data_IF_429105707671
#
_entry.id   IF_429105707671
#
_cell.length_a   1.000
_cell.length_b   1.000
_cell.length_c   1.000
_cell.angle_alpha   90.00
_cell.angle_beta   90.00
_cell.angle_gamma   90.00
#
_symmetry.space_group_name_H-M   'P 1'
#
loop_
_entity.id
_entity.type
_entity.pdbx_description
1 polymer ?
#
# COMPACT_ATOMS: atom_id res chain seq x y z
N UNK A 1 17.31 4.04 -20.49
CA UNK A 1 18.00 5.61 -20.78
C UNK A 1 19.05 5.55 -20.08
N UNK A 2 20.43 5.12 -20.60
CA UNK A 2 21.69 4.96 -19.34
C UNK A 2 21.82 6.19 -18.10
N UNK A 3 21.86 5.66 -17.06
CA UNK A 3 22.24 6.62 -16.30
C UNK A 3 23.70 7.65 -16.30
N UNK A 4 23.34 9.22 -16.49
CA UNK A 4 24.11 9.91 -16.72
C UNK A 4 25.11 10.37 -14.91
N UNK A 5 26.54 10.24 -15.58
CA UNK A 5 26.99 10.61 -13.98
C UNK A 5 27.29 12.01 -13.51
N UNK A 6 27.07 12.76 -14.51
CA UNK A 6 26.88 14.55 -14.56
C UNK A 6 25.64 15.03 -13.87
N UNK A 7 24.81 14.59 -12.66
CA UNK A 7 24.40 15.09 -12.03
C UNK A 7 23.90 14.30 -11.15
N UNK A 8 23.45 14.49 -9.99
CA UNK A 8 23.61 13.77 -8.57
C UNK A 8 22.03 13.03 -8.86
N UNK A 9 22.18 11.85 -9.26
CA UNK A 9 20.53 11.24 -9.21
C UNK A 9 20.95 10.13 -7.55
N UNK A 10 19.38 9.83 -7.32
CA UNK A 10 19.01 8.81 -5.86
C UNK A 10 18.72 7.55 -6.92
N UNK A 11 19.20 6.41 -6.40
CA UNK A 11 18.67 5.10 -6.64
C UNK A 11 17.75 4.73 -5.30
N UNK A 12 16.76 3.67 -5.69
CA UNK A 12 15.90 3.31 -4.69
C UNK A 12 16.31 1.71 -5.47
N UNK A 13 17.14 0.96 -4.52
CA UNK A 13 17.58 -0.74 -5.31
C UNK A 13 16.37 -1.94 -5.03
N UNK A 14 15.89 -2.53 -5.32
CA UNK A 14 14.70 -3.21 -5.58
C UNK A 14 15.08 -5.06 -5.69
N UNK A 15 14.54 -6.01 -4.95
CA UNK A 15 14.95 -7.24 -5.63
C UNK A 15 13.90 -8.02 -4.40
N UNK A 16 13.43 -9.48 -5.04
CA UNK A 16 12.65 -10.00 -4.61
C UNK A 16 11.78 -9.55 -3.12
N UNK A 17 10.83 -8.76 -3.64
CA UNK A 17 10.14 -7.66 -2.79
C UNK A 17 10.61 -6.93 -1.74
N UNK A 18 11.75 -6.97 -1.75
CA UNK A 18 12.59 -5.98 -0.82
C UNK A 18 13.58 -4.70 -1.32
N UNK A 19 13.67 -3.76 -0.19
CA UNK A 19 14.51 -3.09 -0.84
C UNK A 19 15.64 -2.88 -0.22
N UNK A 20 17.12 -2.77 -0.64
CA UNK A 20 18.49 -2.59 -0.40
C UNK A 20 18.31 -1.38 0.71
N UNK A 21 19.23 -1.11 1.68
CA UNK A 21 18.93 -0.43 3.21
C UNK A 21 20.52 -0.83 3.74
N UNK A 22 20.74 0.51 4.57
CA UNK A 22 21.35 0.48 5.58
C UNK A 22 21.41 0.22 6.67
N UNK A 23 21.93 -0.14 7.35
CA UNK A 23 21.80 -0.52 8.96
C UNK A 23 21.16 0.65 9.86
N UNK A 24 20.97 1.43 9.45
CA UNK A 24 20.26 2.77 9.84
C UNK A 24 18.83 3.06 8.92
N UNK A 25 18.51 2.18 8.03
CA UNK A 25 17.08 2.25 7.19
C UNK A 25 17.29 3.20 6.32
N UNK A 26 18.68 3.52 5.72
CA UNK A 26 18.50 4.81 4.60
C UNK A 26 18.48 3.79 3.47
N UNK A 27 17.29 3.94 2.49
CA UNK A 27 17.24 3.51 1.35
C UNK A 27 17.57 4.26 -0.24
N UNK A 28 17.67 5.32 -0.10
CA UNK A 28 18.26 6.27 -0.88
C UNK A 28 19.71 5.98 -1.62
N UNK A 29 20.30 5.61 -2.14
CA UNK A 29 21.65 5.65 -2.71
C UNK A 29 21.71 6.71 -3.34
N UNK A 30 23.61 7.24 -3.49
CA UNK A 30 23.73 8.15 -4.87
C UNK A 30 24.22 7.23 -5.92
N UNK A 31 23.90 8.05 -7.09
CA UNK A 31 24.21 6.74 -8.71
C UNK A 31 25.98 6.47 -8.12
N UNK A 32 26.94 7.42 -7.98
CA UNK A 32 28.22 6.75 -8.10
C UNK A 32 28.59 5.86 -6.97
N UNK A 33 28.20 5.67 -5.70
CA UNK A 33 28.56 4.62 -4.98
C UNK A 33 28.49 3.35 -5.56
N UNK A 34 26.74 3.16 -6.47
CA UNK A 34 26.27 2.21 -6.90
C UNK A 34 26.94 1.83 -8.33
N UNK A 35 27.01 2.68 -9.51
CA UNK A 35 27.69 3.14 -10.59
C UNK A 35 28.23 1.42 -11.53
N UNK A 36 29.57 1.12 -10.74
CA UNK A 36 30.49 0.24 -10.91
C UNK A 36 29.44 -1.53 -10.66
N UNK A 37 28.93 -1.37 -9.81
CA UNK A 37 28.29 -2.51 -9.22
C UNK A 37 26.85 -3.10 -10.02
N UNK A 38 26.30 -2.23 -10.09
CA UNK A 38 24.86 -2.26 -10.95
C UNK A 38 25.06 -2.30 -12.49
N UNK A 39 25.54 -1.69 -13.00
CA UNK A 39 26.58 -2.38 -14.30
C UNK A 39 27.47 -3.78 -14.52
N UNK A 40 27.35 -4.06 -13.69
CA UNK A 40 27.84 -5.82 -13.80
C UNK A 40 26.40 -6.49 -13.52
N UNK A 41 25.50 -6.75 -13.30
CA UNK A 41 24.10 -7.51 -13.11
C UNK A 41 23.55 -6.51 -14.01
N UNK A 42 22.17 -8.08 -14.04
CA UNK A 42 21.08 -7.61 -14.76
C UNK A 42 20.35 -7.20 -14.26
N UNK A 43 19.61 -6.17 -14.55
CA UNK A 43 18.82 -4.17 -14.49
C UNK A 43 17.73 -3.89 -15.13
N UNK A 44 16.56 -3.65 -14.78
CA UNK A 44 15.78 -2.86 -15.66
C UNK A 44 15.76 -1.39 -13.65
N UNK A 45 15.41 -0.56 -15.22
CA UNK A 45 15.62 1.15 -14.39
C UNK A 45 14.25 1.46 -14.94
N UNK A 46 13.62 2.50 -13.66
CA UNK A 46 12.18 2.91 -13.89
C UNK A 46 12.57 4.29 -13.23
N UNK A 47 11.94 5.66 -13.42
CA UNK A 47 12.59 7.09 -13.19
C UNK A 47 11.20 7.32 -12.19
N UNK A 48 11.37 7.55 -11.10
CA UNK A 48 10.51 7.90 -10.41
C UNK A 48 10.06 9.38 -10.61
N UNK A 49 10.86 9.81 -11.11
CA UNK A 49 11.02 11.49 -10.80
C UNK A 49 11.82 12.43 -10.21
N UNK A 50 11.04 13.69 -9.64
CA UNK A 50 12.02 14.22 -8.82
C UNK A 50 11.55 13.95 -6.66
N UNK A 51 12.85 13.67 -6.37
CA UNK A 51 13.07 13.99 -4.92
C UNK A 51 13.48 15.09 -4.52
N UNK A 52 12.89 15.97 -3.89
CA UNK A 52 13.82 17.78 -3.22
C UNK A 52 14.56 17.64 -4.38
N UNK A 53 13.84 18.13 -5.85
CA UNK A 53 14.69 18.83 -6.91
C UNK A 53 15.74 17.77 -7.40
N UNK A 54 16.18 16.25 -7.12
CA UNK A 54 16.84 15.16 -7.76
C UNK A 54 16.01 14.31 -8.00
N UNK A 55 16.40 13.67 -9.71
CA UNK A 55 16.08 12.76 -9.81
C UNK A 55 16.55 11.54 -9.20
N UNK A 56 15.20 10.54 -9.00
CA UNK A 56 15.08 9.43 -8.34
C UNK A 56 14.99 7.96 -9.36
N UNK A 57 15.45 6.98 -9.27
CA UNK A 57 15.29 6.08 -10.47
C UNK A 57 15.17 5.11 -9.14
N UNK A 58 14.71 3.97 -9.69
CA UNK A 58 14.19 2.41 -9.25
C UNK A 58 14.90 1.76 -9.97
N UNK A 59 15.91 0.83 -9.25
CA UNK A 59 16.26 -0.35 -9.93
C UNK A 59 16.10 -1.90 -9.89
N UNK A 60 15.39 -2.23 -10.46
CA UNK A 60 15.20 -3.45 -10.27
C UNK A 60 16.12 -4.53 -10.79
N UNK A 61 16.65 -5.15 -9.59
CA UNK A 61 17.55 -6.74 -10.13
C UNK A 61 16.96 -7.83 -10.25
N UNK A 62 17.41 -8.51 -11.03
CA UNK A 62 16.83 -10.32 -10.88
C UNK A 62 16.58 -10.89 -10.00
N UNK A 63 17.79 -10.67 -9.01
CA UNK A 63 17.71 -10.76 -7.78
C UNK A 63 18.62 -10.22 -6.70
N UNK A 64 18.90 -10.73 -5.40
CA UNK A 64 19.87 -9.83 -4.24
C UNK A 64 21.40 -10.27 -4.28
N UNK A 65 21.65 -9.02 -4.26
CA UNK A 65 23.35 -8.86 -4.54
C UNK A 65 23.66 -8.34 -3.00
N UNK A 66 25.13 -8.40 -3.01
CA UNK A 66 25.68 -7.60 -1.89
C UNK A 66 26.51 -6.96 -3.21
N UNK A 67 25.67 -5.34 -2.69
CA UNK A 67 26.34 -4.07 -3.47
C UNK A 67 27.09 -3.95 -2.96
N UNK A 68 26.75 -3.13 -1.30
CA UNK A 68 27.59 -2.13 -0.39
C UNK A 68 27.91 -3.15 0.68
N UNK A 69 28.74 -2.58 1.54
CA UNK A 69 29.06 -2.75 2.72
C UNK A 69 27.90 -2.04 3.79
N UNK A 70 27.95 -2.52 4.81
CA UNK A 70 26.80 -2.34 6.10
C UNK A 70 25.30 -2.21 5.22
N UNK A 71 24.79 -2.72 4.00
CA UNK A 71 23.61 -3.23 3.44
C UNK A 71 22.96 -4.27 3.85
N UNK A 72 21.69 -4.48 3.80
CA UNK A 72 20.78 -5.59 3.31
C UNK A 72 19.76 -5.40 3.24
N UNK A 73 18.64 -6.26 3.07
CA UNK A 73 17.25 -6.07 1.78
C UNK A 73 16.42 -6.50 3.29
N UNK A 74 15.32 -5.69 3.21
CA UNK A 74 14.36 -5.10 3.68
C UNK A 74 12.96 -5.14 3.25
N UNK A 75 12.42 -5.86 3.81
CA UNK A 75 10.60 -5.94 3.13
C UNK A 75 9.68 -4.67 3.69
N UNK A 76 9.30 -4.04 2.63
CA UNK A 76 8.36 -2.37 3.01
C UNK A 76 7.77 -2.47 4.61
N UNK A 77 7.15 -3.52 4.91
CA UNK A 77 5.96 -3.46 6.12
C UNK A 77 7.14 -3.61 6.87
N UNK A 78 8.31 -3.88 7.47
CA UNK A 78 8.97 -3.47 8.60
C UNK A 78 9.46 -1.88 8.25
N UNK A 79 10.08 -1.92 7.10
CA UNK A 79 10.30 -0.63 7.25
C UNK A 79 9.73 1.00 7.76
N UNK A 80 7.98 0.77 6.90
CA UNK A 80 7.11 1.16 7.43
C UNK A 80 7.05 2.15 8.52
N UNK A 81 8.02 1.37 9.79
CA UNK A 81 7.91 1.39 11.06
C UNK A 81 9.50 2.34 11.56
N UNK A 82 10.28 2.03 10.26
CA UNK A 82 11.45 2.61 10.76
C UNK A 82 11.92 4.20 10.24
N UNK A 83 11.38 4.55 9.46
CA UNK A 83 11.63 5.59 8.38
C UNK A 83 10.47 6.34 8.12
N UNK A 84 10.49 7.70 7.94
CA UNK A 84 9.44 8.75 7.50
C UNK A 84 8.18 8.69 6.34
N UNK A 85 7.10 8.85 7.04
CA UNK A 85 6.29 9.16 6.11
C UNK A 85 6.00 9.51 4.68
N UNK A 86 6.91 9.94 4.26
CA UNK A 86 6.88 10.85 3.17
C UNK A 86 8.10 9.54 2.46
N UNK A 87 9.30 9.61 3.17
CA UNK A 87 9.88 8.62 1.99
C UNK A 87 9.24 6.94 1.77
N UNK A 88 8.39 6.88 3.13
CA UNK A 88 7.70 5.66 2.64
C UNK A 88 6.64 5.54 2.15
N UNK A 89 6.19 6.66 1.15
CA UNK A 89 5.49 6.98 0.07
C UNK A 89 5.95 6.67 -1.17
N UNK A 90 7.45 7.10 -1.09
CA UNK A 90 7.97 7.20 -2.48
C UNK A 90 8.22 5.26 -2.27
N UNK A 91 8.68 4.55 -1.19
CA UNK A 91 9.21 3.28 -1.33
C UNK A 91 7.38 2.34 -1.70
N UNK A 92 6.47 2.78 -1.58
CA UNK A 92 5.34 2.62 -1.66
C UNK A 92 4.98 2.50 -2.83
N UNK A 93 5.45 3.86 -3.98
CA UNK A 93 5.29 4.11 -5.06
C UNK A 93 6.43 2.76 -5.97
N UNK A 94 7.44 3.13 -5.39
CA UNK A 94 8.46 2.53 -6.06
C UNK A 94 8.25 0.93 -6.13
N UNK A 95 7.56 0.24 -4.88
CA UNK A 95 7.18 -1.13 -4.67
C UNK A 95 6.19 -1.90 -6.09
N UNK A 96 5.14 -0.41 -5.95
CA UNK A 96 4.03 -1.13 -7.24
C UNK A 96 4.68 -0.92 -8.60
N UNK A 97 5.49 -0.24 -8.50
CA UNK A 97 6.18 -0.24 -9.75
C UNK A 97 7.12 -1.21 -10.39
N UNK A 98 7.99 -1.98 -9.23
CA UNK A 98 8.56 -2.47 -9.15
C UNK A 98 7.83 -4.01 -9.45
N UNK A 99 6.66 -4.22 -8.91
CA UNK A 99 6.15 -5.64 -8.78
C UNK A 99 5.24 -5.73 -10.23
N UNK A 100 4.44 -4.47 -10.51
CA UNK A 100 3.85 -4.26 -12.31
C UNK A 100 5.07 -4.83 -12.85
N UNK A 101 6.20 -4.02 -13.56
CA UNK A 101 6.97 -4.16 -14.29
C UNK A 101 7.16 -6.02 -14.27
N UNK A 102 7.69 -6.68 -12.96
CA UNK A 102 7.70 -7.72 -12.86
C UNK A 102 6.73 -9.28 -13.39
N UNK A 103 5.06 -8.77 -13.41
CA UNK A 103 4.50 -9.66 -13.18
C UNK A 103 3.92 -9.27 -14.54
N UNK A 104 4.15 -8.05 -15.50
CA UNK A 104 3.37 -7.84 -16.56
C UNK A 104 4.77 -7.69 -17.67
N UNK A 105 5.90 -8.89 -17.44
CA UNK A 105 6.97 -8.98 -18.48
C UNK A 105 6.22 -9.48 -19.69
N UNK A 106 5.09 -10.47 -19.91
CA UNK A 106 4.13 -10.94 -20.99
C UNK A 106 3.04 -10.39 -21.46
N UNK A 107 2.82 -10.17 -22.57
CA UNK A 107 1.47 -9.63 -22.36
C UNK A 107 0.29 -10.96 -22.63
N UNK A 108 -0.59 -10.55 -21.50
CA UNK A 108 -1.68 -11.45 -21.25
C UNK A 108 -2.86 -11.72 -22.40
N UNK A 109 -2.43 -11.19 -23.45
CA UNK A 109 -3.43 -11.86 -24.57
C UNK A 109 -2.84 -11.89 -25.86
N UNK A 110 -1.36 -12.46 -25.90
CA UNK A 110 -0.53 -13.27 -27.18
C UNK A 110 0.62 -13.65 -26.33
N UNK A 111 0.88 -13.42 -25.23
CA UNK A 111 2.26 -14.00 -24.60
C UNK A 111 3.24 -13.56 -24.74
N UNK A 112 3.49 -12.84 -25.88
CA UNK A 112 4.86 -12.18 -26.47
C UNK A 112 5.47 -10.64 -25.42
N UNK A 113 6.76 -10.84 -25.22
CA UNK A 113 7.12 -10.01 -24.60
C UNK A 113 7.13 -8.58 -24.56
N UNK A 114 6.69 -7.87 -23.61
CA UNK A 114 5.90 -6.61 -23.27
C UNK A 114 7.38 -5.67 -23.25
N UNK A 115 7.41 -4.27 -23.61
CA UNK A 115 7.75 -3.02 -23.58
C UNK A 115 7.68 -2.01 -22.51
N UNK A 116 8.77 -1.80 -21.54
CA UNK A 116 8.06 -0.66 -20.84
C UNK A 116 8.34 0.96 -21.54
N UNK A 117 7.28 1.76 -21.79
CA UNK A 117 7.22 3.11 -21.78
C UNK A 117 7.76 3.58 -20.72
N UNK A 118 9.04 4.29 -20.88
CA UNK A 118 9.34 5.09 -19.53
C UNK A 118 9.00 6.59 -19.11
N UNK A 119 8.16 6.97 -20.42
CA UNK A 119 7.51 8.43 -20.33
C UNK A 119 6.15 8.25 -19.84
N UNK A 120 5.32 7.45 -19.62
CA UNK A 120 3.97 7.31 -19.49
C UNK A 120 3.72 6.08 -18.52
N UNK A 121 4.65 5.53 -17.79
CA UNK A 121 4.80 4.44 -17.20
C UNK A 121 3.32 3.28 -17.65
N UNK A 122 3.75 2.75 -19.06
CA UNK A 122 2.79 1.50 -19.18
C UNK A 122 3.63 0.67 -20.20
N UNK A 123 3.15 -0.84 -19.85
CA UNK A 123 3.57 -1.61 -20.60
C UNK A 123 3.16 -1.88 -22.15
N UNK A 124 3.65 -2.18 -22.98
CA UNK A 124 3.19 -1.92 -24.87
C UNK A 124 3.80 -3.23 -25.19
N UNK A 125 2.89 -4.10 -25.93
CA UNK A 125 2.90 -5.17 -26.88
C UNK A 125 3.31 -4.89 -28.23
N UNK A 126 4.09 -5.44 -28.98
CA UNK A 126 4.73 -5.25 -30.28
C UNK A 126 3.79 -5.97 -31.35
N UNK A 127 3.72 -7.06 -30.15
CA UNK A 127 2.55 -8.38 -31.74
C UNK A 127 1.59 -8.04 -31.58
N UNK A 128 1.02 -7.44 -30.74
CA UNK A 128 -1.07 -7.18 -30.64
C UNK A 128 -1.15 -5.79 -30.30
N UNK A 129 -0.41 -4.70 -30.09
CA UNK A 129 -0.71 -3.73 -30.10
C UNK A 129 -1.25 -3.37 -28.50
N UNK A 130 -1.25 -4.50 -27.39
CA UNK A 130 -1.97 -4.31 -26.40
C UNK A 130 -1.47 -3.76 -25.35
N UNK A 131 -1.72 -2.42 -24.46
CA UNK A 131 -1.27 -1.72 -23.44
C UNK A 131 -1.68 -2.13 -22.33
N UNK A 132 -1.22 -2.21 -21.03
CA UNK A 132 -1.53 -2.02 -19.70
C UNK A 132 -0.61 -1.49 -18.59
N UNK A 133 -1.39 -0.64 -18.13
CA UNK A 133 -1.05 0.45 -17.46
C UNK A 133 -0.72 0.20 -15.81
N UNK A 134 -0.18 0.66 -14.75
CA UNK A 134 0.37 0.19 -13.51
C UNK A 134 -0.75 -0.57 -12.62
N UNK A 135 -1.14 -1.59 -12.50
CA UNK A 135 -2.40 -2.00 -11.44
C UNK A 135 -2.67 -1.66 -10.41
N UNK A 136 -3.76 -1.25 -10.27
CA UNK A 136 -4.59 -0.82 -9.03
C UNK A 136 -5.93 -1.47 -8.54
N UNK A 137 -5.43 -2.29 -7.39
CA UNK A 137 -6.94 -3.02 -6.75
C UNK A 137 -7.59 -1.71 -5.67
N UNK A 138 -8.45 -1.50 -6.33
CA UNK A 138 -9.99 -0.59 -5.09
C UNK A 138 -10.16 -1.24 -3.86
N UNK A 139 -9.78 -0.95 -2.70
CA UNK A 139 -10.01 -1.66 -1.48
C UNK A 139 -10.81 -1.02 -0.80
N UNK A 140 -11.99 -0.89 -0.64
CA UNK A 140 -12.96 -0.13 0.84
C UNK A 140 -12.76 -0.54 2.00
N UNK A 141 -12.33 0.37 3.13
CA UNK A 141 -12.07 0.39 3.96
C UNK A 141 -13.02 1.09 5.05
N UNK A 142 -13.63 0.77 6.08
CA UNK A 142 -14.78 0.78 6.70
C UNK A 142 -14.81 1.46 8.38
N UNK A 143 -14.96 2.50 8.92
CA UNK A 143 -15.41 2.35 10.60
C UNK A 143 -16.95 2.87 10.86
N UNK A 144 -17.35 2.01 11.54
CA UNK A 144 -19.00 1.75 11.36
C UNK A 144 -18.79 2.29 13.05
N UNK A 145 -19.83 3.33 13.37
CA UNK A 145 -19.71 3.31 14.83
C UNK A 145 -21.14 3.40 15.09
N UNK A 146 -21.38 3.51 16.38
CA UNK A 146 -22.69 3.35 17.13
C UNK A 146 -22.06 4.28 18.71
N UNK A 147 -22.71 6.05 18.70
CA UNK A 147 -22.43 6.75 19.78
C UNK A 147 -21.16 6.45 20.25
N UNK A 148 -21.00 5.87 21.28
CA UNK A 148 -19.78 6.03 21.85
C UNK A 148 -18.70 4.71 21.66
N UNK A 149 -19.19 3.70 20.60
CA UNK A 149 -18.90 2.41 20.34
C UNK A 149 -18.43 2.71 18.84
N UNK A 150 -17.37 1.57 18.54
CA UNK A 150 -16.92 1.75 16.93
C UNK A 150 -16.70 -0.08 16.95
N UNK A 151 -17.31 -0.46 16.00
CA UNK A 151 -16.88 -1.79 15.16
C UNK A 151 -15.50 -1.98 15.07
N UNK A 152 -14.92 -3.17 15.63
CA UNK A 152 -13.72 -3.75 14.97
C UNK A 152 -13.59 -4.79 15.09
N UNK A 153 -12.95 -5.59 14.30
CA UNK A 153 -12.61 -7.08 13.43
C UNK A 153 -11.44 -7.43 13.52
N UNK A 154 -10.89 -8.56 14.30
CA UNK A 154 -9.43 -9.04 13.79
C UNK A 154 -10.13 -10.12 12.90
N UNK A 155 -8.92 -10.38 12.01
CA UNK A 155 -8.50 -11.45 10.62
C UNK A 155 -7.37 -12.25 11.45
N UNK A 156 -7.86 -13.47 11.27
CA UNK A 156 -6.55 -14.77 11.60
C UNK A 156 -5.22 -14.64 10.90
N UNK A 157 -5.47 -13.47 10.01
CA UNK A 157 -3.86 -13.22 9.57
C UNK A 157 -3.34 -12.00 10.30
N UNK A 158 -3.80 -11.52 11.75
CA UNK A 158 -3.67 -10.33 12.52
C UNK A 158 -2.32 -10.86 13.48
N UNK A 159 -1.95 -10.37 13.89
CA UNK A 159 -0.69 -10.22 14.74
C UNK A 159 -2.08 -10.43 15.99
N UNK A 160 -1.65 -10.95 17.65
CA UNK A 160 -2.38 -11.84 18.42
C UNK A 160 -3.10 -10.71 18.61
N UNK A 161 -4.19 -10.38 18.88
CA UNK A 161 -4.98 -9.31 19.99
C UNK A 161 -4.81 -7.73 18.83
N UNK A 162 -4.56 -7.82 17.61
CA UNK A 162 -4.79 -6.88 16.85
C UNK A 162 -5.92 -6.81 16.41
N UNK A 163 -7.56 -5.80 16.40
CA UNK A 163 -8.15 -5.11 16.07
C UNK A 163 -8.28 -4.31 15.14
N UNK A 164 -9.07 -4.37 14.11
CA UNK A 164 -8.98 -3.27 12.74
C UNK A 164 -10.11 -3.03 12.35
N UNK A 165 -10.22 -1.80 11.38
CA UNK A 165 -11.50 -1.92 10.52
C UNK A 165 -12.09 -2.77 9.75
N UNK A 166 -13.15 -2.93 9.18
CA UNK A 166 -13.29 -4.30 8.16
C UNK A 166 -12.75 -3.07 6.69
N UNK A 167 -12.35 -4.36 6.09
CA UNK A 167 -12.26 -3.84 4.22
C UNK A 167 -12.14 -4.76 3.29
N UNK A 168 -13.12 -4.88 2.55
CA UNK A 168 -12.71 -5.53 1.30
C UNK A 168 -12.52 -4.89 -0.21
N UNK A 169 -12.17 -5.80 -1.16
CA UNK A 169 -11.99 -5.75 -2.30
C UNK A 169 -13.45 -5.16 -2.88
N UNK A 170 -13.45 -4.31 -4.15
CA UNK A 170 -14.15 -4.07 -5.09
C UNK A 170 -14.38 -4.94 -6.25
N UNK A 171 -15.61 -5.43 -6.30
CA UNK A 171 -15.89 -6.37 -7.43
C UNK A 171 -15.91 -5.74 -8.98
N UNK A 172 -16.17 -7.00 -9.97
CA UNK A 172 -16.42 -6.42 -11.58
C UNK A 172 -17.75 -5.54 -11.20
N UNK A 173 -17.74 -4.61 -12.19
CA UNK A 173 -19.96 -4.35 -11.83
C UNK A 173 -19.73 -3.59 -10.92
N UNK A 174 -19.25 -3.69 -9.69
CA UNK A 174 -19.86 -3.03 -8.53
C UNK A 174 -19.31 -1.38 -7.94
N UNK A 175 -20.21 -0.52 -7.46
CA UNK A 175 -19.47 0.92 -7.07
C UNK A 175 -18.85 0.68 -5.79
N UNK A 176 -17.93 1.43 -5.41
CA UNK A 176 -17.78 1.39 -4.44
C UNK A 176 -18.27 1.52 -2.44
N UNK A 177 -19.90 2.28 -2.77
CA UNK A 177 -20.76 2.02 -2.38
C UNK A 177 -21.40 0.61 -1.96
N UNK A 178 -21.86 -0.20 -2.99
CA UNK A 178 -22.29 -1.34 -3.12
C UNK A 178 -21.41 -2.27 -1.95
N UNK A 179 -20.31 -2.08 -2.76
CA UNK A 179 -18.92 -3.02 -2.16
C UNK A 179 -18.70 -2.86 -0.65
N UNK A 180 -19.28 -1.45 -0.29
CA UNK A 180 -18.89 -1.02 1.34
C UNK A 180 -20.11 -1.98 1.87
N UNK A 181 -20.96 -1.48 1.52
CA UNK A 181 -22.78 -2.40 2.25
C UNK A 181 -22.56 -4.34 2.01
N UNK A 182 -21.45 -4.52 0.85
CA UNK A 182 -21.51 -6.28 0.31
C UNK A 182 -20.76 -6.94 1.54
N UNK A 183 -19.36 -5.98 1.97
CA UNK A 183 -18.54 -6.70 2.69
C UNK A 183 -18.83 -6.54 3.79
N UNK A 184 -19.82 -5.27 4.41
CA UNK A 184 -20.36 -5.02 6.14
C UNK A 184 -21.23 -5.94 6.30
N UNK A 185 -22.35 -6.47 5.13
CA UNK A 185 -22.71 -7.42 5.63
C UNK A 185 -22.44 -9.04 5.50
N UNK A 186 -21.47 -9.56 4.64
CA UNK A 186 -20.78 -10.37 4.51
C UNK A 186 -19.81 -10.76 5.74
N UNK A 187 -18.47 -10.00 6.13
CA UNK A 187 -18.03 -10.26 7.00
C UNK A 187 -18.31 -10.24 8.65
N UNK A 188 -19.88 -9.13 9.07
CA UNK A 188 -20.07 -9.48 10.27
C UNK A 188 -21.67 -9.48 10.11
N UNK A 189 -22.78 -9.48 9.27
CA UNK A 189 -23.99 -9.65 9.38
C UNK A 189 -25.12 -8.34 9.25
N UNK A 190 -24.25 -7.07 9.76
CA UNK A 190 -24.76 -5.75 9.72
C UNK A 190 -25.48 -5.17 8.82
N UNK A 191 -26.36 -3.82 8.82
CA UNK A 191 -26.29 -3.14 8.55
C UNK A 191 -26.02 -1.77 8.63
N UNK A 192 -25.84 -0.78 7.57
CA UNK A 192 -25.36 0.29 7.62
C UNK A 192 -26.08 1.69 6.82
N UNK A 193 -26.17 2.72 7.39
CA UNK A 193 -26.45 4.09 7.03
C UNK A 193 -25.61 5.22 7.25
N UNK A 194 -25.50 6.77 6.35
CA UNK A 194 -25.05 7.35 6.68
C UNK A 194 -23.37 7.83 6.28
N UNK A 195 -23.04 6.34 5.07
CA UNK A 195 -22.25 6.32 4.49
C UNK A 195 -21.62 7.37 4.24
N UNK A 196 -19.95 7.71 4.17
CA UNK A 196 -19.72 8.75 4.47
C UNK A 196 -17.54 8.76 3.79
N UNK A 197 -17.33 9.02 2.44
CA UNK A 197 -15.90 9.15 2.10
C UNK A 197 -15.28 9.92 2.81
N UNK A 198 -14.16 9.53 3.55
CA UNK A 198 -13.14 10.12 4.44
C UNK A 198 -11.92 10.36 3.50
N UNK A 199 -11.13 9.59 2.69
CA UNK A 199 -9.69 9.75 2.02
C UNK A 199 -9.35 8.37 1.36
N UNK A 200 -8.55 8.64 0.48
CA UNK A 200 -7.81 7.52 0.38
C UNK A 200 -6.13 7.37 0.57
N UNK A 201 -5.81 5.92 0.53
CA UNK A 201 -4.33 5.90 1.02
C UNK A 201 -3.98 4.80 -0.17
N UNK A 202 -3.04 4.92 -0.69
CA UNK A 202 -2.19 4.28 -1.56
C UNK A 202 -1.45 2.82 -0.36
N UNK A 203 -1.84 1.41 -0.95
CA UNK A 203 -1.33 0.48 -0.04
C UNK A 203 -0.58 -0.44 -0.83
N UNK A 204 0.77 -0.31 -0.83
CA UNK A 204 1.85 -1.25 -1.57
C UNK A 204 1.82 -3.09 -1.48
N UNK A 205 0.29 -3.61 -1.04
CA UNK A 205 1.05 -4.85 -1.12
C UNK A 205 -0.29 -5.73 -1.53
N UNK A 206 -0.31 -6.01 -2.55
CA UNK A 206 0.77 -5.23 -3.44
C UNK A 206 0.44 -3.95 -4.52
N UNK A 207 -1.16 -3.89 -4.85
CA UNK A 207 -1.88 -2.83 -5.80
C UNK A 207 -2.58 -2.36 -5.28
N UNK A 208 -3.21 -2.59 -3.51
CA UNK A 208 -4.18 -2.06 -3.42
C UNK A 208 -4.14 -0.19 -3.34
N UNK A 209 -5.45 0.58 -3.35
CA UNK A 209 -5.84 1.57 -3.16
C UNK A 209 -7.17 1.40 -1.90
N UNK A 210 -6.69 1.66 -1.21
CA UNK A 210 -7.30 1.87 0.31
C UNK A 210 -8.35 3.04 -0.15
N UNK A 211 -9.65 2.92 0.01
CA UNK A 211 -10.47 3.72 0.02
C UNK A 211 -12.03 4.24 1.21
N UNK A 212 -11.16 5.21 2.36
CA UNK A 212 -11.59 4.91 3.73
C UNK A 212 -12.71 5.52 3.97
N UNK A 213 -13.94 4.91 4.61
CA UNK A 213 -15.25 5.75 5.13
C UNK A 213 -15.52 5.68 6.58
N UNK A 214 -16.67 6.12 6.99
CA UNK A 214 -16.92 5.90 7.95
C UNK A 214 -18.37 5.79 7.89
N UNK A 215 -19.45 4.92 8.49
CA UNK A 215 -20.92 5.02 8.31
C UNK A 215 -21.50 4.72 10.08
N UNK A 216 -22.55 4.54 10.43
CA UNK A 216 -23.34 4.60 11.34
C UNK A 216 -24.56 3.40 11.34
N UNK A 217 -24.38 2.47 12.44
CA UNK A 217 -25.01 1.71 12.30
C UNK A 217 -26.11 1.32 11.99
N UNK A 218 -26.90 0.20 11.43
CA UNK A 218 -28.53 0.62 11.32
C UNK A 218 -28.82 -0.14 12.00
N UNK A 219 -28.70 -1.74 11.80
CA UNK A 219 -29.49 -2.56 12.45
C UNK A 219 -28.91 -3.88 12.18
N UNK A 220 -29.07 -5.17 12.60
CA UNK A 220 -28.83 -6.62 12.88
C UNK A 220 -27.67 -6.73 14.19
N UNK A 221 -27.34 -8.13 13.91
CA UNK A 221 -26.51 -8.47 15.06
C UNK A 221 -24.87 -9.03 14.67
N UNK A 222 -23.85 -8.63 15.35
CA UNK A 222 -22.43 -9.38 14.49
C UNK A 222 -22.77 -10.92 15.13
N UNK A 223 -22.45 -11.37 13.47
CA UNK A 223 -22.38 -12.48 12.73
C UNK A 223 -20.61 -12.60 12.19
N UNK A 224 -20.00 -12.94 13.06
CA UNK A 224 -18.49 -12.73 11.95
C UNK A 224 -18.42 -14.04 11.06
N UNK A 225 -18.13 -13.99 10.12
CA UNK A 225 -17.63 -14.64 8.89
C UNK A 225 -16.50 -15.78 9.57
N UNK A 226 -16.86 -16.81 9.21
CA UNK A 226 -15.25 -17.68 10.17
C UNK A 226 -14.18 -17.48 9.24
N UNK A 227 -14.12 -17.71 8.19
CA UNK A 227 -13.17 -17.69 7.02
C UNK A 227 -12.06 -16.89 7.19
N UNK A 228 -12.71 -15.31 7.31
CA UNK A 228 -12.05 -14.18 7.42
C UNK A 228 -12.17 -13.62 8.10
N UNK A 229 -13.44 -13.64 9.32
CA UNK A 229 -13.22 -12.40 10.76
C UNK A 229 -13.28 -13.90 11.60
N UNK A 230 -12.59 -13.88 12.64
CA UNK A 230 -11.86 -14.32 13.73
C UNK A 230 -12.65 -13.60 15.00
N UNK A 231 -12.74 -12.65 15.23
CA UNK A 231 -13.89 -11.77 15.82
C UNK A 231 -14.13 -10.44 15.89
N UNK A 232 -15.28 -10.30 16.03
CA UNK A 232 -15.62 -8.53 15.61
C UNK A 232 -16.73 -8.69 16.72
N UNK A 233 -16.43 -7.16 17.45
CA UNK A 233 -17.02 -6.85 18.19
C UNK A 233 -17.21 -4.84 18.54
N UNK A 234 -17.95 -4.35 19.51
CA UNK A 234 -18.28 -2.94 19.57
C UNK A 234 -17.34 -2.96 21.03
N UNK A 235 -16.19 -1.75 20.59
CA UNK A 235 -15.10 -1.54 21.70
C UNK A 235 -16.07 0.27 22.05
N UNK A 236 -15.64 0.31 23.22
CA UNK A 236 -16.44 1.81 23.68
C UNK A 236 -14.76 2.35 23.44
N UNK A 237 -15.14 3.41 22.58
CA UNK A 237 -13.16 4.72 22.36
C UNK A 237 -12.97 5.24 23.65
N UNK A 238 -13.14 4.33 24.69
CA UNK A 238 -12.36 4.89 26.05
C UNK A 238 -11.97 3.67 26.27
N UNK A 239 -11.68 2.54 25.41
CA UNK A 239 -11.18 1.39 26.34
C UNK A 239 -11.07 0.51 24.86
N UNK A 240 -9.77 0.39 24.10
CA UNK A 240 -9.54 0.11 22.73
C UNK A 240 -8.51 -0.95 22.59
N UNK A 241 -8.87 -2.05 21.79
CA UNK A 241 -8.09 -3.18 21.86
C UNK A 241 -6.69 -2.53 21.07
N UNK A 242 -5.47 -3.14 21.10
CA UNK A 242 -4.47 -3.37 20.31
C UNK A 242 -4.95 -2.69 18.99
N UNK A 243 -4.25 -1.54 17.95
CA UNK A 243 -5.05 -1.01 16.81
C UNK A 243 -3.47 -1.10 16.36
N UNK A 244 -3.59 -0.62 14.88
CA UNK A 244 -3.00 -0.67 13.41
C UNK A 244 -2.25 0.63 13.88
N UNK A 245 -0.89 0.27 13.33
CA UNK A 245 0.05 1.65 13.59
C UNK A 245 -0.43 3.07 12.74
N UNK A 246 0.04 4.18 12.98
CA UNK A 246 -0.75 5.19 13.02
C UNK A 246 -0.01 5.47 11.20
N UNK A 247 0.69 5.04 10.26
CA UNK A 247 0.64 5.04 9.11
C UNK A 247 -0.81 4.60 8.46
N UNK A 248 -1.41 3.73 8.82
CA UNK A 248 -2.53 2.64 8.31
C UNK A 248 -3.69 3.53 8.27
N UNK A 249 -4.40 4.23 7.14
CA UNK A 249 -5.86 4.62 6.78
C UNK A 249 -6.90 3.87 8.21
N UNK A 250 -6.58 2.63 8.23
CA UNK A 250 -7.76 2.07 9.29
C UNK A 250 -7.82 2.82 10.27
N UNK A 251 -6.29 2.74 11.01
CA UNK A 251 -5.79 3.77 12.69
C UNK A 251 -6.37 5.44 12.33
N UNK A 252 -6.10 5.90 11.20
CA UNK A 252 -6.69 6.81 10.87
C UNK A 252 -8.42 7.07 10.77
N UNK A 253 -8.99 6.63 10.23
CA UNK A 253 -10.43 6.41 10.71
C UNK A 253 -10.55 6.37 11.88
N UNK A 254 -10.04 5.46 12.48
CA UNK A 254 -10.40 5.43 14.19
C UNK A 254 -10.01 6.47 14.84
N UNK A 255 -8.99 6.86 14.85
CA UNK A 255 -8.10 8.38 15.44
C UNK A 255 -9.22 9.77 15.05
N UNK A 256 -9.58 9.43 14.18
CA UNK A 256 -10.46 11.03 13.30
C UNK A 256 -11.72 10.82 14.19
N UNK A 257 -12.37 9.79 14.00
CA UNK A 257 -13.95 9.68 14.53
C UNK A 257 -13.61 10.04 16.43
N UNK A 258 -12.47 9.92 17.10
CA UNK A 258 -12.38 9.86 18.64
C UNK A 258 -12.01 11.32 18.33
N UNK A 259 -11.17 11.51 17.80
CA UNK A 259 -10.84 13.34 17.92
C UNK A 259 -12.39 14.09 17.66
N UNK A 260 -13.09 13.98 16.76
CA UNK A 260 -14.78 14.57 16.33
C UNK A 260 -15.28 14.20 18.13
N UNK A 261 -15.80 12.96 18.35
CA UNK A 261 -16.38 12.78 19.46
C UNK A 261 -16.07 13.30 20.88
N UNK A 262 -14.67 13.61 20.55
CA UNK A 262 -14.21 14.06 22.28
C UNK A 262 -13.32 15.83 21.85
N UNK A 263 -14.02 16.23 21.13
CA UNK A 263 -13.27 17.87 20.16
C UNK A 263 -11.91 17.95 20.42
N UNK A 264 -11.17 17.18 20.36
CA UNK A 264 -9.77 16.96 20.31
C UNK A 264 -9.33 17.92 19.13
N UNK A 265 -8.23 17.82 18.96
CA UNK A 265 -7.22 18.54 17.73
C UNK A 265 -7.58 16.65 16.58
N UNK A 266 -7.86 17.12 15.12
CA UNK A 266 -7.76 16.02 14.31
C UNK A 266 -6.42 15.39 14.33
N UNK A 267 -5.77 14.01 14.03
CA UNK A 267 -5.03 13.62 13.40
C UNK A 267 -4.61 13.76 11.85
N UNK A 268 -3.27 13.56 11.34
CA UNK A 268 -2.72 13.67 10.47
C UNK A 268 -2.90 12.72 9.52
N UNK A 269 -3.71 13.31 8.17
CA UNK A 269 -3.75 11.97 7.52
C UNK A 269 -2.37 11.18 7.01
N UNK A 270 -2.05 9.68 6.97
CA UNK A 270 -1.14 9.18 7.00
C UNK A 270 -1.18 9.13 5.24
N UNK A 271 0.09 9.90 4.71
CA UNK A 271 -0.20 9.67 3.07
C UNK A 271 0.47 8.72 2.17
#
# INVERSE_FOLDING_TARGET
MPLQTTQKNLLLIYANNQFLCTDQYQVLFVLDDLFSSINQVDHQIISLGLWNNIPVHLVILDKQYSLLSHTHWQSLRPLMLQIDPITFKLLGYAAQLATWAIDYKFCGRCGSRMQHNSKQHHMYCVACNNIVYPRLNPCMIILITRGDEILLARSPRFANNMYSTLAGFVEAGESVEDCVHREVHEEVGITINNLRYIGSQNWPYPYSLMLGFHADYAAGEITPQPDEIEDAQWFTIKKLPELPPKQAISRYLIDLYIAEKLATAKPTFPH
#
